data_IF_345634645262
#
_entry.id   IF_345634645262
#
_cell.length_a   1.000
_cell.length_b   1.000
_cell.length_c   1.000
_cell.angle_alpha   90.00
_cell.angle_beta   90.00
_cell.angle_gamma   90.00
#
_symmetry.space_group_name_H-M   'P 1'
#
loop_
_entity.id
_entity.type
_entity.pdbx_description
1 polymer ?
#
# COMPACT_ATOMS: atom_id res chain seq x y z
N UNK A 1 -4.25 16.22 -28.36
CA UNK A 1 -5.02 15.89 -27.58
C UNK A 1 -4.59 14.89 -26.31
N UNK A 2 -4.17 16.09 -25.04
CA UNK A 2 -3.52 15.34 -23.77
C UNK A 2 -4.43 15.16 -22.87
N UNK A 3 -5.01 13.77 -23.42
CA UNK A 3 -5.62 13.20 -22.20
C UNK A 3 -5.10 13.35 -20.46
N UNK A 4 -5.31 13.79 -19.78
CA UNK A 4 -5.30 14.18 -18.25
C UNK A 4 -5.59 12.95 -17.71
N UNK A 5 -4.37 12.51 -17.49
CA UNK A 5 -3.88 11.20 -16.72
C UNK A 5 -4.73 11.30 -15.69
N UNK A 6 -5.94 10.08 -15.47
CA UNK A 6 -6.39 9.89 -13.72
C UNK A 6 -5.26 9.14 -13.20
N UNK A 7 -4.23 9.79 -12.26
CA UNK A 7 -3.27 9.85 -11.57
C UNK A 7 -3.84 8.81 -9.90
N UNK A 8 -3.60 7.89 -9.15
CA UNK A 8 -3.83 7.73 -7.86
C UNK A 8 -2.53 7.10 -7.41
N UNK A 9 -2.29 7.91 -5.99
CA UNK A 9 -0.94 7.49 -5.41
C UNK A 9 -1.03 7.19 -3.96
N UNK A 10 -0.67 6.21 -3.55
CA UNK A 10 -0.80 5.88 -2.36
C UNK A 10 0.66 5.81 -1.41
N UNK A 11 0.75 6.36 -0.32
CA UNK A 11 1.78 6.04 0.71
C UNK A 11 1.56 4.89 1.78
N UNK A 12 2.02 4.29 1.37
CA UNK A 12 1.62 2.88 2.53
C UNK A 12 2.61 3.13 3.03
N UNK A 13 2.00 3.11 4.61
CA UNK A 13 2.56 2.55 6.36
C UNK A 13 3.74 0.99 5.70
N UNK A 14 4.58 1.00 6.56
CA UNK A 14 5.28 -0.33 6.40
C UNK A 14 4.84 -1.40 7.03
N UNK A 15 3.84 -0.99 8.27
CA UNK A 15 3.73 -2.00 9.06
C UNK A 15 2.41 -2.35 8.26
N UNK A 16 1.61 -1.95 8.29
CA UNK A 16 0.12 -2.32 7.68
C UNK A 16 0.13 -3.03 6.31
N UNK A 17 1.01 -2.44 5.58
CA UNK A 17 0.86 -2.93 3.90
C UNK A 17 1.86 -3.84 4.30
N UNK A 18 2.58 -4.60 5.07
CA UNK A 18 3.48 -5.35 4.98
C UNK A 18 4.87 -4.79 4.33
N UNK A 19 5.32 -4.03 4.24
CA UNK A 19 6.35 -3.59 3.67
C UNK A 19 7.77 -4.72 3.70
N UNK A 20 8.25 -5.24 2.45
CA UNK A 20 9.35 -5.91 2.42
C UNK A 20 10.66 -5.49 2.89
N UNK A 21 10.93 -4.28 3.60
CA UNK A 21 12.20 -4.41 4.23
C UNK A 21 12.11 -4.26 5.50
N UNK A 22 10.98 -3.66 6.21
CA UNK A 22 10.73 -2.57 7.47
C UNK A 22 9.19 -3.79 8.08
N UNK A 23 8.64 -4.76 7.37
CA UNK A 23 7.72 -5.15 8.39
C UNK A 23 8.05 -6.50 9.26
N UNK A 24 7.89 -6.16 10.89
CA UNK A 24 7.88 -7.08 11.53
C UNK A 24 6.82 -7.53 12.29
N UNK A 25 6.67 -8.85 12.25
CA UNK A 25 5.24 -9.17 12.73
C UNK A 25 5.58 -9.14 14.47
N UNK A 26 4.30 -8.94 14.68
CA UNK A 26 3.93 -8.73 15.91
C UNK A 26 4.01 -9.81 16.81
N UNK A 27 4.31 -9.86 18.20
CA UNK A 27 4.68 -10.70 19.02
C UNK A 27 3.12 -10.88 20.05
N UNK A 28 2.43 -9.67 20.12
CA UNK A 28 1.13 -10.18 21.14
C UNK A 28 0.44 -10.23 19.93
N UNK A 29 -0.61 -10.96 20.30
CA UNK A 29 -2.02 -11.00 19.55
C UNK A 29 -1.74 -11.40 18.13
N UNK A 30 -0.75 -12.08 17.76
CA UNK A 30 -0.18 -13.08 16.36
C UNK A 30 -1.67 -12.93 15.40
N UNK A 31 -2.33 -13.71 15.75
CA UNK A 31 -3.44 -13.96 15.01
C UNK A 31 -4.31 -13.26 14.48
N UNK A 32 -4.52 -12.10 15.13
CA UNK A 32 -5.49 -11.11 14.75
C UNK A 32 -4.50 -10.17 13.66
N UNK A 33 -3.20 -10.18 14.28
CA UNK A 33 -2.48 -9.08 12.96
C UNK A 33 -2.33 -10.00 11.92
N UNK A 34 -1.42 -10.86 11.68
CA UNK A 34 -1.44 -11.50 10.92
C UNK A 34 -2.07 -11.98 10.05
N UNK A 35 -4.07 -12.12 10.54
CA UNK A 35 -5.25 -11.85 9.51
C UNK A 35 -5.46 -10.78 8.88
N UNK A 36 -5.03 -9.78 9.80
CA UNK A 36 -5.53 -8.20 9.64
C UNK A 36 -4.36 -7.71 8.26
N UNK A 37 -3.36 -7.89 8.71
CA UNK A 37 -2.32 -7.49 7.52
C UNK A 37 -2.67 -8.37 6.41
N UNK A 38 -2.40 -9.73 6.22
CA UNK A 38 -3.26 -10.09 5.13
C UNK A 38 -4.21 -9.84 4.60
N UNK A 39 -5.52 -9.59 5.03
CA UNK A 39 -6.56 -8.74 4.33
C UNK A 39 -6.43 -7.36 4.00
N UNK A 40 -5.38 -6.66 4.49
CA UNK A 40 -5.14 -5.54 4.04
C UNK A 40 -3.74 -5.74 2.62
N UNK A 41 -2.90 -6.47 3.09
CA UNK A 41 -1.61 -6.81 1.31
C UNK A 41 -3.45 -7.53 0.33
N UNK A 42 -3.85 -8.30 0.82
CA UNK A 42 -4.98 -8.52 -0.47
C UNK A 42 -5.62 -7.63 -0.87
N UNK A 43 -6.60 -6.33 -0.21
CA UNK A 43 -6.74 -5.37 -0.35
C UNK A 43 -6.47 -4.25 -1.02
N UNK A 44 -4.83 -4.40 -1.07
CA UNK A 44 -4.04 -3.51 -1.85
C UNK A 44 -4.14 -4.49 -3.16
N UNK A 45 -3.69 -5.35 -3.65
CA UNK A 45 -3.82 -6.15 -4.36
C UNK A 45 -5.29 -5.76 -5.49
N UNK A 46 -6.15 -5.98 -4.91
CA UNK A 46 -7.50 -5.72 -5.40
C UNK A 46 -7.79 -4.41 -6.21
N UNK A 47 -7.66 -3.47 -5.23
CA UNK A 47 -7.76 -1.41 -5.29
C UNK A 47 -6.87 -1.75 -6.62
N UNK A 48 -5.64 -1.99 -6.46
CA UNK A 48 -4.35 -1.61 -7.39
C UNK A 48 -4.90 -2.28 -9.11
N UNK A 49 -5.67 -3.87 -8.68
CA UNK A 49 -6.10 -4.22 -9.96
C UNK A 49 -7.74 -3.49 -10.92
N UNK A 50 -8.19 -2.77 -9.67
CA UNK A 50 -9.49 -2.28 -10.13
C UNK A 50 -9.00 -0.93 -10.69
N UNK A 51 -8.54 0.21 -9.99
CA UNK A 51 -8.03 1.19 -10.19
C UNK A 51 -6.99 1.36 -12.18
N UNK A 52 -6.25 -0.07 -12.18
CA UNK A 52 -5.50 0.28 -13.56
C UNK A 52 -6.29 -0.36 -14.31
N UNK A 53 -7.64 -1.06 -14.35
CA UNK A 53 -8.92 -1.60 -15.30
C UNK A 53 -9.52 -0.30 -15.26
N UNK A 54 -9.80 0.34 -15.04
CA UNK A 54 -10.61 1.63 -15.00
C UNK A 54 -9.63 2.84 -15.59
N UNK A 55 -8.52 1.97 -15.80
CA UNK A 55 -7.59 3.49 -16.83
C UNK A 55 -6.82 4.37 -16.20
N UNK A 56 -6.18 4.37 -14.60
CA UNK A 56 -5.90 4.62 -13.86
C UNK A 56 -4.40 4.38 -13.47
N UNK A 57 -3.41 5.24 -13.27
CA UNK A 57 -2.13 5.26 -13.38
C UNK A 57 -1.95 5.21 -12.13
N UNK A 58 -1.80 4.34 -11.14
CA UNK A 58 -1.22 3.97 -9.87
C UNK A 58 -0.05 4.04 -9.72
N UNK A 59 0.56 5.02 -8.61
CA UNK A 59 1.72 5.06 -8.14
C UNK A 59 1.97 4.54 -5.93
N UNK A 60 2.63 3.74 -5.84
CA UNK A 60 2.62 3.15 -4.35
C UNK A 60 4.41 3.90 -4.33
N UNK A 61 4.12 4.77 -2.91
CA UNK A 61 5.64 4.65 -2.02
C UNK A 61 5.95 4.14 -0.91
N UNK A 62 5.97 4.01 -0.73
CA UNK A 62 6.60 3.48 0.63
C UNK A 62 6.95 4.70 1.78
N UNK A 63 6.27 4.68 3.09
CA UNK A 63 6.65 5.77 3.92
C UNK A 63 8.02 5.88 4.62
N UNK A 64 8.79 4.96 4.13
CA UNK A 64 10.17 4.46 4.83
C UNK A 64 11.13 5.37 3.56
N UNK A 65 10.30 5.75 2.64
CA UNK A 65 11.37 6.60 1.40
C UNK A 65 11.03 8.10 1.59
N UNK A 66 10.30 8.43 2.25
CA UNK A 66 9.73 9.54 2.66
C UNK A 66 10.63 10.65 3.40
N UNK A 67 11.13 11.86 2.78
CA UNK A 67 12.07 12.56 3.35
C UNK A 67 11.36 13.07 4.39
N UNK A 68 11.68 13.74 5.68
CA UNK A 68 10.58 14.48 6.59
C UNK A 68 11.49 15.58 6.27
N UNK A 69 10.59 16.42 6.05
CA UNK A 69 10.70 17.99 5.99
C UNK A 69 10.50 18.70 7.34
N UNK A 70 11.42 19.17 7.72
CA UNK A 70 10.92 19.89 9.01
C UNK A 70 10.81 21.14 9.04
#
# INVERSE_FOLDING_TARGET
MSILKKIAVFVDGCFWHRCPKHYKEPEQNKKFWKNKINKNTARDKLVTKKLKKEGWRVIRVWEHSLRRIK
#
